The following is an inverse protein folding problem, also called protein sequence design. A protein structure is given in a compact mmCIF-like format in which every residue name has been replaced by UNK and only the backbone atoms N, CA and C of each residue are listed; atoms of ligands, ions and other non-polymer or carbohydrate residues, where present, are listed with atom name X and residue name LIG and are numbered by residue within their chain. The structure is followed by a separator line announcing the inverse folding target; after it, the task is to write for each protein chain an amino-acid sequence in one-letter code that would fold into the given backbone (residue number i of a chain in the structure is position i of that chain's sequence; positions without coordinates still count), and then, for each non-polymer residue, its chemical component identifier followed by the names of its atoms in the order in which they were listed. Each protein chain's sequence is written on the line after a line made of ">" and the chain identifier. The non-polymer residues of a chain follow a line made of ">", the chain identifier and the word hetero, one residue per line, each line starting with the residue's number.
data_IF_337865655548
#
_entry.id   IF_337865655548
#
_cell.length_a   1.000
_cell.length_b   1.000
_cell.length_c   1.000
_cell.angle_alpha   90.00
_cell.angle_beta   90.00
_cell.angle_gamma   90.00
#
_symmetry.space_group_name_H-M   'P 1'
#
loop_
_entity.id
_entity.type
_entity.pdbx_description
1 polymer ?
#
# COMPACT_ATOMS: atom_id res chain seq x y z
N UNK A 1 -13.76 8.93 6.77
CA UNK A 1 -12.19 8.80 5.81
C UNK A 1 -11.11 9.58 5.79
N UNK A 2 -11.47 10.86 6.21
CA UNK A 2 -10.57 11.66 6.58
C UNK A 2 -9.87 11.39 7.90
N UNK A 3 -10.14 10.53 8.61
CA UNK A 3 -8.84 9.64 9.57
C UNK A 3 -8.26 8.44 9.62
N UNK A 4 -8.17 8.10 8.41
CA UNK A 4 -7.27 7.08 8.15
C UNK A 4 -5.84 7.36 7.54
N UNK A 5 -6.04 8.57 6.39
CA UNK A 5 -5.08 9.15 5.37
C UNK A 5 -5.32 10.92 6.16
N UNK A 6 -3.55 11.16 6.09
CA UNK A 6 -3.17 12.36 6.28
C UNK A 6 -3.07 12.96 4.99
N UNK A 7 -3.67 14.09 4.55
CA UNK A 7 -3.57 15.02 3.60
C UNK A 7 -2.50 14.93 2.84
N UNK A 8 -2.38 14.10 1.59
CA UNK A 8 -1.50 14.69 0.38
C UNK A 8 -1.09 16.14 0.44
N UNK A 9 -0.32 16.78 1.03
CA UNK A 9 0.28 17.43 0.59
C UNK A 9 1.49 17.75 -0.04
N UNK A 10 1.41 17.97 -1.46
CA UNK A 10 2.06 18.13 -2.49
C UNK A 10 3.91 18.80 -2.07
N UNK A 11 4.68 18.05 -1.41
CA UNK A 11 5.89 18.45 -1.41
C UNK A 11 7.03 17.62 -2.62
N UNK A 12 7.44 17.96 -3.16
CA UNK A 12 8.70 17.88 -4.48
C UNK A 12 9.79 16.54 -3.41
N UNK A 13 10.01 16.90 -2.40
CA UNK A 13 11.00 16.47 -1.41
C UNK A 13 10.65 14.98 -0.79
N UNK A 14 9.65 15.33 -0.89
CA UNK A 14 9.29 13.74 -0.08
C UNK A 14 8.49 12.39 -1.18
N UNK A 15 9.21 11.79 -2.05
CA UNK A 15 9.40 10.75 -2.61
C UNK A 15 8.67 9.23 -1.79
N UNK A 16 8.64 10.16 -0.64
CA UNK A 16 7.85 9.30 0.56
C UNK A 16 7.35 9.80 1.07
N UNK A 17 5.87 9.64 0.82
CA UNK A 17 5.09 10.66 1.28
C UNK A 17 5.18 9.79 3.38
N UNK A 18 5.57 11.34 4.28
CA UNK A 18 6.45 11.16 5.45
C UNK A 18 5.02 10.12 6.18
N UNK A 19 3.92 9.96 5.98
CA UNK A 19 2.70 9.65 6.90
C UNK A 19 1.21 9.23 5.58
N UNK A 20 1.08 8.23 5.37
CA UNK A 20 -0.11 7.92 4.34
C UNK A 20 -0.90 7.73 5.48
N UNK A 21 -0.64 7.17 7.14
CA UNK A 21 -1.60 6.52 7.87
C UNK A 21 -1.38 7.29 8.97
N UNK A 22 -2.42 7.56 9.54
CA UNK A 22 -2.66 7.59 11.02
C UNK A 22 -2.42 6.69 12.05
N UNK A 23 -1.99 6.56 13.21
CA UNK A 23 -1.34 6.15 14.32
C UNK A 23 -2.15 5.00 14.68
N UNK A 24 -2.46 4.44 14.03
CA UNK A 24 -4.08 3.18 14.14
C UNK A 24 -3.07 2.22 13.63
N UNK A 25 -2.21 1.99 12.69
CA UNK A 25 -1.21 0.74 11.83
C UNK A 25 -0.33 0.66 12.75
N UNK A 26 0.76 -0.57 13.05
CA UNK A 26 1.58 -0.77 13.55
C UNK A 26 2.58 -1.55 13.02
N UNK A 27 2.13 -2.62 11.80
CA UNK A 27 2.91 -2.81 10.96
C UNK A 27 2.97 -2.61 9.15
N UNK A 28 4.15 -2.73 8.63
CA UNK A 28 4.44 -1.75 7.93
C UNK A 28 4.85 -2.94 6.49
N UNK A 29 4.56 -3.07 5.09
CA UNK A 29 5.53 -3.80 4.29
C UNK A 29 5.74 -2.89 3.07
N UNK A 30 6.36 -2.49 2.47
CA UNK A 30 6.50 -1.79 1.76
C UNK A 30 6.65 -2.41 -0.05
N UNK A 31 6.19 -1.97 -0.80
CA UNK A 31 6.06 -2.50 -2.14
C UNK A 31 6.64 -1.37 -3.57
N UNK A 32 7.54 -2.17 -4.53
CA UNK A 32 8.25 -1.39 -5.74
C UNK A 32 7.36 -1.60 -7.00
N UNK A 33 6.18 -1.79 -6.57
CA UNK A 33 5.77 -2.25 -8.17
C UNK A 33 4.32 -1.35 -8.40
N UNK A 34 3.76 -1.38 -9.43
CA UNK A 34 2.33 -0.44 -9.93
C UNK A 34 1.27 -1.71 -9.61
N UNK A 35 0.26 -1.20 -8.21
CA UNK A 35 -0.50 -1.86 -7.62
C UNK A 35 -1.35 -2.16 -8.55
N UNK A 36 -2.10 -1.03 -9.24
CA UNK A 36 -2.97 -1.07 -10.62
C UNK A 36 -2.63 -2.26 -11.73
N UNK A 37 -1.41 -2.22 -12.26
CA UNK A 37 -0.37 -2.75 -13.08
C UNK A 37 -0.31 -4.47 -12.59
N UNK A 38 0.31 -4.93 -11.56
CA UNK A 38 0.88 -6.20 -10.83
C UNK A 38 -0.33 -7.08 -11.29
N UNK A 39 -0.58 -7.62 -12.36
CA UNK A 39 -1.52 -8.78 -12.34
C UNK A 39 -1.10 -10.36 -11.41
N UNK A 40 0.07 -10.30 -11.46
CA UNK A 40 0.54 -11.43 -10.40
C UNK A 40 -0.18 -11.61 -9.32
N UNK A 41 0.57 -9.99 -8.53
CA UNK A 41 0.44 -9.91 -7.06
C UNK A 41 -1.00 -9.65 -6.70
N UNK A 42 -1.78 -9.07 -7.63
CA UNK A 42 -2.93 -8.79 -7.42
C UNK A 42 -3.73 -10.27 -7.39
N UNK A 43 -3.81 -11.11 -8.39
CA UNK A 43 -4.02 -12.71 -8.19
C UNK A 43 -4.21 -13.29 -6.95
N UNK A 44 -2.55 -13.36 -6.80
CA UNK A 44 -1.94 -13.50 -5.29
C UNK A 44 -2.73 -13.05 -4.26
N UNK A 45 -2.66 -11.75 -4.06
CA UNK A 45 -3.54 -10.67 -2.64
C UNK A 45 -4.64 -11.29 -2.83
N UNK A 46 -5.49 -11.28 -4.11
CA UNK A 46 -7.26 -11.53 -4.10
C UNK A 46 -7.50 -12.91 -3.48
N UNK A 47 -6.64 -14.22 -3.90
CA UNK A 47 -6.32 -15.74 -2.78
C UNK A 47 -6.13 -15.39 -1.59
N UNK A 48 -5.53 -14.57 -0.99
CA UNK A 48 -4.66 -14.10 0.50
C UNK A 48 -6.13 -13.50 1.02
N UNK A 49 -6.76 -12.62 0.68
CA UNK A 49 -7.92 -11.56 1.56
C UNK A 49 -9.04 -13.27 1.55
N UNK A 50 -9.27 -13.56 0.39
CA UNK A 50 -10.45 -14.44 0.62
C UNK A 50 -10.08 -15.74 1.73
N UNK A 51 -8.80 -15.97 1.76
CA UNK A 51 -8.33 -17.27 2.58
C UNK A 51 -8.08 -16.38 4.23
N UNK A 52 -8.19 -15.29 4.07
CA UNK A 52 -8.56 -14.69 5.70
C UNK A 52 -9.48 -13.59 5.57
N UNK A 53 -10.72 -14.19 5.05
CA UNK A 53 -12.76 -13.44 5.22
C UNK A 53 -12.61 -12.27 4.94
N UNK A 54 -11.86 -11.83 3.77
CA UNK A 54 -12.17 -10.38 3.30
C UNK A 54 -13.02 -10.68 2.29
N UNK A 55 -14.06 -10.08 2.34
CA UNK A 55 -15.31 -10.62 1.02
C UNK A 55 -15.01 -9.20 0.47
N UNK A 56 -14.84 -8.01 0.78
CA UNK A 56 -14.81 -6.87 -0.26
C UNK A 56 -13.70 -5.53 0.45
N UNK A 57 -13.45 -4.87 -0.93
CA UNK A 57 -12.19 -3.62 -0.61
C UNK A 57 -13.18 -2.75 -1.32
N UNK A 58 -12.53 -1.17 -0.71
CA UNK A 58 -12.76 0.13 -1.54
C UNK A 58 -11.86 0.59 -1.81
N UNK A 59 -12.00 1.07 -3.20
CA UNK A 59 -10.62 1.49 -3.80
C UNK A 59 -10.83 3.40 -3.54
N UNK A 60 -9.95 3.79 -3.61
CA UNK A 60 -10.01 5.59 -3.54
C UNK A 60 -8.48 5.86 -4.06
N UNK A 61 -8.74 7.12 -4.96
CA UNK A 61 -8.26 7.79 -5.51
C UNK A 61 -7.77 8.62 -4.40
N UNK A 62 -6.59 9.81 -4.74
CA UNK A 62 -6.96 10.95 -4.05
C UNK A 62 -7.72 12.52 -4.05
N UNK A 63 -7.95 12.73 -4.96
CA UNK A 63 -9.24 13.87 -5.37
C UNK A 63 -10.64 13.16 -4.80
N UNK A 64 -10.90 12.03 -4.71
CA UNK A 64 -12.42 11.59 -3.72
C UNK A 64 -12.63 11.58 -2.74
N UNK A 65 -13.60 11.88 -2.34
CA UNK A 65 -14.09 11.90 -0.57
C UNK A 65 -14.57 10.31 -0.60
N UNK A 66 -14.84 9.89 -1.22
CA UNK A 66 -15.86 8.48 -1.59
C UNK A 66 -15.24 7.28 -2.50
N UNK A 67 -15.26 6.37 -2.43
CA UNK A 67 -14.60 5.22 -3.28
C UNK A 67 -14.88 5.29 -4.59
N UNK A 68 -14.09 5.73 -5.28
CA UNK A 68 -14.18 4.74 -7.10
C UNK A 68 -14.83 3.68 -7.01
N UNK A 69 -14.67 2.51 -6.29
CA UNK A 69 -14.70 1.39 -6.95
C UNK A 69 -15.47 0.86 -5.76
N UNK A 70 -15.85 0.02 -5.08
CA UNK A 70 -16.40 -1.20 -3.96
C UNK A 70 -16.34 -2.28 -4.43
N UNK A 71 -15.84 -3.72 -4.36
CA UNK A 71 -15.40 -4.40 -4.72
C UNK A 71 -16.02 -5.81 -4.09
N UNK A 72 -16.66 -6.19 -4.51
CA UNK A 72 -17.04 -7.88 -4.01
C UNK A 72 -16.29 -8.65 -4.14
N UNK A 73 -15.56 -9.40 -3.62
CA UNK A 73 -14.33 -10.29 -3.85
C UNK A 73 -14.88 -11.84 -4.11
N UNK A 74 -15.75 -12.20 -3.97
CA UNK A 74 -16.67 -13.28 -4.11
C UNK A 74 -17.29 -13.45 -5.22
N UNK A 75 -18.01 -12.58 -5.72
CA UNK A 75 -18.54 -11.84 -7.28
C UNK A 75 -17.56 -11.25 -8.03
N UNK A 76 -16.97 -11.17 -7.87
CA UNK A 76 -15.75 -10.54 -9.39
C UNK A 76 -14.14 -10.73 -8.95
N UNK A 77 -14.15 -10.42 -9.93
CA UNK A 77 -12.26 -11.00 -10.14
C UNK A 77 -11.65 -9.39 -9.76
N UNK A 78 -10.96 -8.54 -9.03
CA UNK A 78 -10.24 -7.63 -8.29
C UNK A 78 -9.56 -7.00 -9.95
N UNK A 79 -9.10 -7.88 -11.10
CA UNK A 79 -7.86 -7.81 -11.86
C UNK A 79 -8.69 -6.88 -12.58
N UNK A 80 -10.03 -7.69 -13.64
CA UNK A 80 -10.55 -6.36 -14.84
C UNK A 80 -10.70 -5.33 -14.20
N UNK A 81 -10.81 -5.33 -12.88
CA UNK A 81 -11.64 -4.11 -12.23
C UNK A 81 -11.14 -2.96 -11.99
N UNK A 82 -9.84 -3.76 -11.53
CA UNK A 82 -8.66 -2.87 -11.26
C UNK A 82 -8.24 -2.07 -12.53
N UNK A 83 -8.09 -2.79 -13.64
CA UNK A 83 -7.21 -2.06 -15.17
C UNK A 83 -8.84 -1.65 -15.07
N UNK A 84 -9.91 -1.27 -15.29
CA UNK A 84 -10.86 -0.18 -15.58
C UNK A 84 -10.50 0.98 -14.81
N UNK A 85 -10.21 0.96 -13.97
CA UNK A 85 -9.93 2.12 -13.21
C UNK A 85 -9.12 2.94 -13.71
N UNK A 86 -7.51 2.07 -14.01
CA UNK A 86 -6.33 2.39 -15.13
C UNK A 86 -6.76 3.15 -16.62
N UNK A 87 -7.61 2.40 -17.24
CA UNK A 87 -8.28 2.82 -18.55
C UNK A 87 -8.89 3.87 -18.56
N UNK A 88 -9.62 4.02 -17.18
CA UNK A 88 -10.60 5.63 -17.05
C UNK A 88 -10.18 6.64 -16.47
N UNK A 89 -8.24 6.87 -16.45
CA UNK A 89 -7.79 7.70 -16.07
C UNK A 89 -7.66 7.91 -14.64
N UNK A 90 -8.45 7.17 -13.59
CA UNK A 90 -8.37 7.69 -11.93
C UNK A 90 -6.58 7.28 -11.60
N UNK A 91 -5.87 6.71 -11.88
CA UNK A 91 -4.36 6.34 -11.84
C UNK A 91 -3.91 7.44 -11.59
N UNK A 92 -3.49 8.67 -12.04
CA UNK A 92 -2.64 9.83 -11.69
C UNK A 92 -3.00 10.63 -10.54
N UNK A 93 -3.60 10.14 -9.35
CA UNK A 93 -4.00 10.38 -8.15
C UNK A 93 -3.39 9.53 -6.80
N UNK A 94 -3.01 8.80 -7.48
CA UNK A 94 -2.53 7.74 -6.56
C UNK A 94 -3.24 7.06 -5.85
N UNK A 95 -3.66 5.66 -5.67
CA UNK A 95 -4.23 4.44 -5.38
C UNK A 95 -4.23 4.01 -3.70
N UNK A 96 -5.76 4.19 -3.08
CA UNK A 96 -5.88 3.67 -2.03
C UNK A 96 -6.58 2.26 -1.76
N UNK A 97 -6.10 1.27 -1.04
CA UNK A 97 -7.31 -0.09 -0.88
C UNK A 97 -6.99 -0.36 0.66
N UNK A 98 -8.15 -0.32 0.67
CA UNK A 98 -9.11 -0.73 2.16
C UNK A 98 -10.00 -1.63 2.21
N UNK A 99 -10.37 -2.15 3.18
CA UNK A 99 -11.19 -3.18 3.71
C UNK A 99 -12.37 -2.49 4.47
N UNK A 100 -13.41 -2.38 4.32
CA UNK A 100 -14.71 -2.22 4.97
C UNK A 100 -14.85 -2.08 6.55
N UNK A 101 -14.00 -2.79 6.93
CA UNK A 101 -13.31 -2.91 8.80
C UNK A 101 -12.17 -1.92 8.84
N UNK A 102 -11.74 -1.13 7.89
CA UNK A 102 -10.46 -0.50 8.32
C UNK A 102 -9.12 -1.16 8.75
N UNK A 103 -9.15 -2.69 8.83
CA UNK A 103 -8.20 -3.35 9.59
C UNK A 103 -6.79 -3.14 8.95
N UNK A 104 -6.49 -3.32 7.39
CA UNK A 104 -5.67 -2.46 6.92
C UNK A 104 -5.87 -1.73 6.12
N UNK A 105 -4.31 -1.19 5.25
CA UNK A 105 -4.61 -0.54 4.18
C UNK A 105 -3.12 -0.47 2.96
N UNK A 106 -3.90 -0.38 2.11
CA UNK A 106 -3.01 -0.01 0.50
C UNK A 106 -2.70 0.90 0.20
N UNK A 107 -1.60 2.03 0.27
CA UNK A 107 -1.56 3.35 -0.64
C UNK A 107 0.02 3.53 -1.41
N UNK A 108 -0.61 3.94 -2.44
CA UNK A 108 0.47 4.15 -3.64
C UNK A 108 0.28 5.62 -3.97
N UNK A 109 1.78 6.22 -4.17
CA UNK A 109 1.76 7.11 -4.78
C UNK A 109 1.68 7.39 -6.24
N UNK A 110 1.11 8.13 -6.94
CA UNK A 110 1.23 7.78 -8.38
C UNK A 110 2.63 8.25 -9.42
N UNK A 111 3.38 8.97 -8.90
CA UNK A 111 4.53 9.41 -9.42
C UNK A 111 5.92 8.14 -9.30
N UNK A 112 5.29 7.27 -8.51
CA UNK A 112 6.54 6.60 -8.18
C UNK A 112 5.69 4.63 -8.09
N UNK A 113 6.84 4.06 -8.45
CA UNK A 113 5.92 2.72 -8.38
C UNK A 113 6.24 1.89 -6.76
N UNK A 114 6.12 2.95 -5.76
CA UNK A 114 6.49 2.53 -4.44
C UNK A 114 5.10 2.97 -3.30
N UNK A 115 4.87 1.83 -3.03
CA UNK A 115 3.49 1.88 -1.80
C UNK A 115 3.81 1.30 -0.83
N UNK A 116 2.92 1.49 -0.17
CA UNK A 116 2.77 0.79 1.60
C UNK A 116 1.58 0.07 2.24
N UNK A 117 1.62 -0.72 2.51
CA UNK A 117 1.03 -1.99 3.35
C UNK A 117 1.27 -1.42 4.79
N UNK A 118 -0.28 -0.62 4.94
CA UNK A 118 -0.37 -0.69 6.73
C UNK A 118 -1.25 -1.63 7.52
N UNK A 119 -0.93 -2.37 8.59
CA UNK A 119 -1.61 -3.52 8.96
C UNK A 119 -2.00 -3.18 10.70
N UNK A 120 -3.31 -2.96 10.89
CA UNK A 120 -3.57 -3.02 13.01
C UNK A 120 -3.38 -4.32 13.18
N UNK A 121 -2.60 -5.00 13.54
CA UNK A 121 -2.14 -6.10 14.33
C UNK A 121 -2.91 -6.61 15.90
N UNK A 122 -4.02 -5.58 16.21
CA UNK A 122 -4.51 -6.39 17.16
C UNK A 122 -5.75 -6.65 16.96
N UNK A 123 -6.40 -6.41 15.75
CA UNK A 123 -7.22 -7.01 14.92
C UNK A 123 -6.66 -8.08 14.40
N UNK A 124 -7.59 -9.54 14.72
CA UNK A 124 -6.91 -10.93 14.63
C UNK A 124 -6.89 -10.95 13.00
N UNK A 125 -7.83 -10.34 12.11
CA UNK A 125 -8.06 -11.05 10.66
C UNK A 125 -6.78 -9.96 10.24
N UNK A 126 -6.74 -8.93 10.08
CA UNK A 126 -5.56 -8.19 9.91
C UNK A 126 -4.04 -8.78 10.19
N UNK A 127 -4.05 -8.89 11.43
CA UNK A 127 -2.73 -9.71 11.86
C UNK A 127 -2.81 -11.04 11.27
N UNK A 128 -3.84 -12.20 11.08
CA UNK A 128 -3.53 -13.17 9.96
C UNK A 128 -3.51 -13.40 8.85
N UNK A 129 -4.17 -11.86 7.67
CA UNK A 129 -3.57 -11.20 6.67
C UNK A 129 -2.00 -10.64 6.66
N UNK A 130 -1.28 -9.81 8.08
CA UNK A 130 -0.62 -9.67 7.58
C UNK A 130 1.12 -10.80 7.53
N UNK A 131 0.30 -12.47 8.41
CA UNK A 131 1.53 -13.23 8.62
C UNK A 131 0.82 -14.33 7.60
N UNK A 132 -0.02 -14.15 6.45
CA UNK A 132 0.06 -14.90 5.82
C UNK A 132 0.45 -14.52 4.27
N UNK A 133 1.03 -12.90 4.35
CA UNK A 133 1.23 -12.49 2.83
C UNK A 133 2.74 -12.73 2.89
N UNK A 134 3.30 -13.63 1.59
CA UNK A 134 4.31 -13.68 1.10
C UNK A 134 5.51 -12.66 0.98
N UNK A 135 6.23 -12.20 2.06
CA UNK A 135 7.39 -11.17 2.13
C UNK A 135 8.17 -11.43 1.03
N UNK A 136 8.57 -11.90 0.43
CA UNK A 136 9.25 -11.76 -1.31
C UNK A 136 8.59 -10.78 -2.23
N UNK A 137 7.31 -10.58 -1.61
CA UNK A 137 6.50 -9.23 -2.43
C UNK A 137 6.95 -7.76 -2.19
N UNK A 138 7.55 -7.74 -0.86
CA UNK A 138 7.79 -7.01 0.09
C UNK A 138 9.11 -6.34 0.12
N UNK A 139 9.53 -5.28 0.27
CA UNK A 139 10.46 -4.33 0.93
C UNK A 139 10.28 -4.38 2.42
N UNK A 140 10.99 -4.72 3.31
CA UNK A 140 10.81 -4.59 5.03
C UNK A 140 11.69 -3.68 5.74
N UNK A 141 11.40 -3.01 6.83
CA UNK A 141 12.02 -1.86 7.52
C UNK A 141 13.00 -2.43 7.73
N UNK A 142 13.41 -4.01 8.24
CA UNK A 142 14.78 -4.32 8.46
C UNK A 142 15.92 -4.36 6.89
N UNK A 143 15.36 -4.67 6.08
CA UNK A 143 15.80 -4.23 4.38
C UNK A 143 16.07 -2.87 4.44
N UNK A 144 15.38 -1.86 4.37
CA UNK A 144 15.28 -0.24 4.39
C UNK A 144 16.66 -0.21 5.35
N UNK A 145 16.64 -0.47 6.96
CA UNK A 145 17.98 -0.36 7.44
C UNK A 145 19.10 -1.16 7.45
N UNK A 146 19.10 -2.38 6.28
CA UNK A 146 20.59 -2.42 6.10
C UNK A 146 21.11 -1.37 5.11
N UNK A 147 19.72 -1.69 4.05
CA UNK A 147 20.24 -0.44 3.21
C UNK A 147 21.16 0.48 3.46
N UNK A 148 20.94 1.27 4.52
CA UNK A 148 21.45 2.58 5.34
C UNK A 148 23.07 2.70 5.15
N UNK A 149 23.68 1.18 5.19
CA UNK A 149 24.79 0.96 5.03
C UNK A 149 25.55 0.24 3.79
N UNK A 150 24.28 0.08 2.71
CA UNK A 150 25.05 -0.78 1.65
C UNK A 150 24.84 0.24 0.51
N UNK A 151 25.51 1.41 0.28
CA UNK A 151 25.26 2.46 -0.94
C UNK A 151 25.45 1.86 -2.02
N UNK A 152 25.87 0.43 -2.70
CA UNK A 152 25.24 -0.35 -3.36
C UNK A 152 23.85 -1.11 -3.48
N UNK A 153 23.13 -0.65 -2.56
CA UNK A 153 21.33 -1.28 -2.44
C UNK A 153 20.87 -0.52 -3.59
N UNK A 154 19.72 -1.35 -4.52
CA UNK A 154 19.29 -1.04 -4.94
C UNK A 154 18.22 0.09 -4.29
N UNK A 155 17.73 0.05 -3.17
CA UNK A 155 17.09 1.13 -2.44
C UNK A 155 17.90 2.32 -2.14
N UNK A 156 18.96 2.09 -1.67
CA UNK A 156 20.23 3.16 -1.73
C UNK A 156 20.25 4.31 -2.34
N UNK A 157 20.03 3.46 -4.26
CA UNK A 157 20.66 4.18 -5.17
C UNK A 157 19.24 4.66 -5.75
N UNK A 158 17.99 4.46 -5.72
CA UNK A 158 16.89 4.85 -5.45
C UNK A 158 16.22 6.08 -4.32
N UNK A 159 16.24 5.54 -2.82
CA UNK A 159 16.02 6.66 -2.47
C UNK A 159 17.22 7.65 -1.46
N UNK A 160 18.41 7.24 -1.31
CA UNK A 160 19.63 7.94 -0.79
C UNK A 160 19.21 7.88 0.46
N UNK A 161 20.58 8.07 1.53
CA UNK A 161 20.54 8.17 2.54
C UNK A 161 18.93 8.74 3.06
N UNK A 162 18.83 9.87 3.06
CA UNK A 162 17.58 11.33 3.25
C UNK A 162 16.55 10.39 3.43
N UNK A 163 16.25 9.64 1.94
CA UNK A 163 14.93 9.18 1.56
C UNK A 163 14.56 7.89 2.55
N UNK A 164 15.79 6.93 2.90
CA UNK A 164 15.79 5.55 3.65
C UNK A 164 15.43 6.33 5.20
N UNK A 165 16.46 7.36 5.25
CA UNK A 165 15.96 7.67 6.69
C UNK A 165 14.53 8.04 7.25
N UNK A 166 14.15 9.01 6.22
CA UNK A 166 12.91 9.55 6.33
C UNK A 166 11.66 8.57 6.67
N UNK A 167 11.74 7.57 5.05
CA UNK A 167 10.93 6.01 5.72
C UNK A 167 10.76 5.52 6.64
N UNK A 168 12.44 5.20 7.54
CA UNK A 168 12.37 4.36 8.99
C UNK A 168 11.87 5.68 9.88
N UNK A 169 11.84 6.93 10.04
CA UNK A 169 11.93 7.73 11.23
C UNK A 169 10.29 7.79 10.96
N UNK A 170 9.29 7.36 10.42
CA UNK A 170 8.02 7.40 9.64
C UNK A 170 6.93 5.76 10.20
N UNK A 171 7.93 4.91 10.15
CA UNK A 171 7.38 3.58 10.30
C UNK A 171 8.20 2.49 10.81
N UNK A 172 8.95 2.73 10.97
CA UNK A 172 9.97 1.94 12.30
C UNK A 172 9.78 2.40 13.85
#
# INVERSE_FOLDING_TARGET
>A
HRNILITFEYSWLSRTAPYFFNKKYDKFLFFDFSLSASYEFLRYFNQVLLLNDYLAIDIYTSIYEDPVLSIDLEKKNIIPTIRKLYEEEYYFTGTVVIPPDLSWCAAQYYSVDWGVFAFDTHNKKSQSLFNSLDKDWFVTIYQLQKSLNDKSSPLYEEFGREGIEAILNNYA
#
